data_IF_111904639611
#
_entry.id   IF_111904639611
#
_cell.length_a   1.000
_cell.length_b   1.000
_cell.length_c   1.000
_cell.angle_alpha   90.00
_cell.angle_beta   90.00
_cell.angle_gamma   90.00
#
_symmetry.space_group_name_H-M   'P 1'
#
loop_
_entity.id
_entity.type
_entity.pdbx_description
1 polymer ?
#
# COMPACT_ATOMS: atom_id res chain seq x y z
N UNK A 1 40.83 21.57 -10.63
CA UNK A 1 39.46 21.15 -11.36
C UNK A 1 39.26 19.68 -12.21
N UNK A 2 38.88 18.94 -11.92
CA UNK A 2 38.61 17.99 -12.84
C UNK A 2 37.61 18.03 -13.62
N UNK A 3 37.46 18.55 -14.23
CA UNK A 3 36.55 18.22 -15.68
C UNK A 3 35.88 16.81 -15.90
N UNK A 4 34.87 16.24 -15.40
CA UNK A 4 34.41 14.73 -15.67
C UNK A 4 34.10 14.75 -16.97
N UNK A 5 34.57 13.75 -17.82
CA UNK A 5 34.54 13.56 -19.39
C UNK A 5 33.32 13.32 -19.83
N UNK A 6 32.86 14.14 -20.88
CA UNK A 6 31.25 14.11 -21.57
C UNK A 6 31.00 12.36 -21.70
N UNK A 7 31.78 11.97 -21.86
CA UNK A 7 31.80 10.19 -22.07
C UNK A 7 31.18 9.46 -21.25
N UNK A 8 31.60 9.43 -19.54
CA UNK A 8 31.33 8.96 -18.22
C UNK A 8 29.89 9.36 -18.94
N UNK A 9 29.66 10.54 -18.56
CA UNK A 9 27.85 11.22 -18.42
C UNK A 9 26.97 10.01 -19.30
N UNK A 10 27.45 9.89 -20.47
CA UNK A 10 26.85 9.38 -21.91
C UNK A 10 26.46 7.42 -21.06
N UNK A 11 27.42 7.05 -20.51
CA UNK A 11 27.49 5.79 -20.47
C UNK A 11 26.42 5.37 -18.71
N UNK A 12 26.36 6.17 -17.99
CA UNK A 12 25.68 5.74 -16.73
C UNK A 12 24.60 6.32 -16.97
N UNK A 13 24.14 7.28 -17.84
CA UNK A 13 22.48 7.47 -17.84
C UNK A 13 21.53 6.27 -18.04
N UNK A 14 22.11 5.21 -18.99
CA UNK A 14 21.33 3.78 -19.53
C UNK A 14 21.45 3.06 -18.23
N UNK A 15 22.00 3.06 -17.37
CA UNK A 15 22.28 2.81 -16.19
C UNK A 15 21.56 2.78 -15.34
N UNK A 16 21.63 4.35 -15.01
CA UNK A 16 20.17 5.11 -13.96
C UNK A 16 19.16 4.63 -14.65
N UNK A 17 18.84 5.02 -15.81
CA UNK A 17 17.37 4.72 -16.12
C UNK A 17 16.61 3.03 -16.03
N UNK A 18 17.55 2.29 -16.36
CA UNK A 18 17.28 1.02 -16.22
C UNK A 18 17.13 0.63 -14.68
N UNK A 19 17.85 1.43 -13.93
CA UNK A 19 17.72 0.91 -12.22
C UNK A 19 16.36 1.80 -11.99
N UNK A 20 16.32 2.95 -12.10
CA UNK A 20 14.65 3.08 -11.92
C UNK A 20 13.52 2.78 -12.37
N UNK A 21 13.73 2.03 -13.60
CA UNK A 21 12.81 1.57 -14.17
C UNK A 21 12.52 -0.03 -13.06
N UNK A 22 13.59 -0.62 -12.78
CA UNK A 22 13.14 -1.71 -12.12
C UNK A 22 13.13 -1.54 -10.87
N UNK A 23 13.30 -0.27 -10.23
CA UNK A 23 12.86 -0.02 -8.82
C UNK A 23 11.53 0.33 -8.73
N UNK A 24 11.04 1.09 -10.46
CA UNK A 24 9.55 1.32 -10.33
C UNK A 24 8.11 0.25 -10.63
N UNK A 25 9.01 -1.27 -11.28
CA UNK A 25 8.25 -1.94 -11.66
C UNK A 25 8.34 -3.11 -10.65
N UNK A 26 9.06 -2.92 -9.48
CA UNK A 26 9.29 -3.99 -8.21
C UNK A 26 8.75 -3.31 -6.66
N UNK A 27 8.27 -1.22 -6.84
CA UNK A 27 8.03 -0.83 -5.94
C UNK A 27 6.46 -0.52 -5.69
N UNK A 28 6.24 0.12 -7.25
CA UNK A 28 4.61 0.16 -8.03
C UNK A 28 3.82 -0.77 -7.61
N UNK A 29 3.76 -2.09 -8.35
CA UNK A 29 2.84 -3.22 -7.80
C UNK A 29 2.38 -3.40 -6.03
N UNK A 30 3.47 -2.96 -5.25
CA UNK A 30 3.69 -3.70 -4.06
C UNK A 30 2.47 -2.34 -2.92
N UNK A 31 3.08 -0.89 -3.66
CA UNK A 31 2.25 0.14 -2.91
C UNK A 31 0.68 0.74 -3.41
N UNK A 32 0.13 -0.43 -4.67
CA UNK A 32 -0.83 -0.35 -5.26
C UNK A 32 -1.71 -1.30 -4.15
N UNK A 33 -0.80 -2.65 -3.95
CA UNK A 33 -1.57 -4.08 -3.33
C UNK A 33 -1.47 -3.39 -1.43
N UNK A 34 -0.92 -2.83 -1.02
CA UNK A 34 -1.10 -2.44 0.43
C UNK A 34 -1.82 -1.14 0.15
N UNK A 35 -2.43 0.01 -0.63
CA UNK A 35 -3.62 0.54 -0.90
C UNK A 35 -4.42 -0.20 -0.68
N UNK A 36 -4.37 -0.70 -1.18
CA UNK A 36 -6.16 -1.68 -1.58
C UNK A 36 -6.73 -2.39 -0.49
N UNK A 37 -5.05 -3.20 0.42
CA UNK A 37 -5.87 -3.60 1.41
C UNK A 37 -5.80 -2.46 2.62
N UNK A 38 -5.35 -1.65 2.37
CA UNK A 38 -6.17 0.01 3.43
C UNK A 38 -7.27 0.06 2.99
N UNK A 39 -7.90 0.06 1.77
CA UNK A 39 -8.68 0.63 1.22
C UNK A 39 -9.63 -0.64 1.92
N UNK A 40 -9.85 -1.48 1.83
CA UNK A 40 -10.47 -2.97 2.42
C UNK A 40 -10.99 -2.58 4.05
N UNK A 41 -9.73 -2.34 4.68
CA UNK A 41 -9.75 -1.94 6.30
C UNK A 41 -10.21 -1.00 6.53
N UNK A 42 -10.40 0.41 5.60
CA UNK A 42 -11.21 1.46 5.94
C UNK A 42 -13.28 1.36 5.50
N UNK A 43 -12.64 0.62 4.86
CA UNK A 43 -14.24 -0.28 4.56
C UNK A 43 -15.26 -0.22 6.10
N UNK A 44 -14.43 -0.98 6.57
CA UNK A 44 -14.73 -1.66 8.01
C UNK A 44 -15.04 -0.50 9.17
N UNK A 45 -14.54 0.65 8.52
CA UNK A 45 -14.17 1.16 9.99
C UNK A 45 -15.87 1.81 10.43
N UNK A 46 -15.80 1.60 11.61
CA UNK A 46 -17.09 2.05 12.18
C UNK A 46 -16.80 3.67 12.96
N UNK A 47 -18.19 4.37 12.23
CA UNK A 47 -17.79 5.58 12.48
C UNK A 47 -18.16 6.34 14.25
N UNK A 48 -19.22 5.49 14.47
CA UNK A 48 -20.22 5.80 15.79
C UNK A 48 -20.26 4.72 16.11
N UNK A 49 -20.83 4.59 17.55
CA UNK A 49 -21.11 3.15 18.18
C UNK A 49 -22.44 4.15 19.05
N UNK A 50 -23.38 3.47 19.53
CA UNK A 50 -24.26 4.27 20.88
C UNK A 50 -23.61 3.84 22.01
N UNK A 51 -23.87 5.24 22.65
CA UNK A 51 -23.16 5.39 24.02
C UNK A 51 -21.68 5.87 23.97
N UNK A 52 -21.22 5.92 22.71
CA UNK A 52 -19.68 6.30 22.87
C UNK A 52 -19.54 7.63 22.90
N UNK A 53 -18.33 8.33 23.00
CA UNK A 53 -17.90 9.68 23.15
C UNK A 53 -17.85 10.22 21.32
N UNK A 54 -18.18 11.13 21.47
CA UNK A 54 -17.83 11.76 19.79
C UNK A 54 -16.58 12.16 19.13
N UNK A 55 -15.20 11.88 20.06
CA UNK A 55 -14.34 11.22 19.54
C UNK A 55 -14.04 10.24 20.55
N UNK A 56 -13.63 9.21 19.66
CA UNK A 56 -13.20 7.72 20.22
C UNK A 56 -11.45 7.64 20.41
N UNK A 57 -10.81 7.68 21.58
CA UNK A 57 -9.44 7.33 21.68
C UNK A 57 -8.71 6.48 20.69
N UNK A 58 -9.61 5.68 20.02
CA UNK A 58 -8.94 5.11 18.88
C UNK A 58 -9.89 4.75 17.84
N UNK A 59 -9.51 4.22 16.53
CA UNK A 59 -9.70 3.59 15.46
C UNK A 59 -10.67 2.68 16.04
N UNK A 60 -12.19 2.41 15.70
CA UNK A 60 -13.12 0.72 15.55
C UNK A 60 -13.07 0.23 14.18
N UNK A 61 -13.20 -0.41 14.17
CA UNK A 61 -13.32 -1.56 13.09
C UNK A 61 -14.30 -2.75 13.46
N UNK A 62 -15.00 -3.30 12.35
CA UNK A 62 -16.04 -3.87 12.37
C UNK A 62 -16.74 -4.91 10.94
N UNK A 63 -16.44 -5.84 11.03
CA UNK A 63 -16.49 -6.80 9.54
C UNK A 63 -16.34 -8.29 9.06
N UNK A 64 -15.95 -8.67 8.17
CA UNK A 64 -16.21 -10.04 8.11
C UNK A 64 -14.83 -10.77 7.35
N UNK A 65 -14.32 -11.42 7.70
CA UNK A 65 -13.25 -12.44 7.03
C UNK A 65 -13.65 -13.72 6.61
N UNK A 66 -13.61 -13.84 4.98
CA UNK A 66 -14.23 -15.23 4.53
C UNK A 66 -12.97 -16.37 4.85
N UNK A 67 -13.25 -17.67 5.85
CA UNK A 67 -12.24 -18.39 5.78
C UNK A 67 -12.64 -19.60 5.43
N UNK A 68 -14.07 -19.38 4.21
CA UNK A 68 -14.10 -20.44 3.50
C UNK A 68 -14.95 -19.89 2.35
N UNK A 69 -14.70 -20.01 0.85
CA UNK A 69 -15.10 -19.35 -0.05
C UNK A 69 -16.22 -20.44 -0.60
N UNK A 70 -15.96 -21.29 -0.88
CA UNK A 70 -16.87 -22.46 -1.23
C UNK A 70 -18.36 -23.42 -0.46
N UNK A 71 -18.21 -22.60 0.91
CA UNK A 71 -19.46 -23.24 1.88
C UNK A 71 -19.81 -21.92 2.63
N UNK A 72 -19.39 -20.59 1.93
CA UNK A 72 -19.84 -19.33 2.34
C UNK A 72 -19.43 -19.27 3.79
N UNK A 73 -18.49 -19.71 4.13
CA UNK A 73 -18.25 -19.02 5.64
C UNK A 73 -17.50 -18.05 5.92
N UNK A 74 -17.79 -17.27 6.56
CA UNK A 74 -16.88 -16.41 7.64
C UNK A 74 -17.06 -16.07 9.05
N UNK A 75 -15.91 -15.19 9.07
CA UNK A 75 -16.07 -14.95 11.03
C UNK A 75 -15.77 -13.21 11.31
N UNK A 76 -16.72 -12.94 12.23
CA UNK A 76 -16.98 -11.20 12.42
C UNK A 76 -16.02 -11.20 13.47
N UNK A 77 -15.12 -9.92 13.14
CA UNK A 77 -14.11 -9.39 13.84
C UNK A 77 -14.42 -8.03 14.39
#
# INVERSE_FOLDING_TARGET
MAASSPVILWLQRPLFTIILVALSVTVLPVALAVAAARGEQESDRVAFLPGQPRSPPVSQFAGYVTVNEHNGRALFY
#
